data_IF_163592698602
#
_entry.id   IF_163592698602
#
_cell.length_a   1.000
_cell.length_b   1.000
_cell.length_c   1.000
_cell.angle_alpha   90.00
_cell.angle_beta   90.00
_cell.angle_gamma   90.00
#
_symmetry.space_group_name_H-M   'P 1'
#
loop_
_entity.id
_entity.type
_entity.pdbx_description
1 polymer ?
#
# COMPACT_ATOMS: atom_id res chain seq x y z
N UNK A 1 -37.47 20.34 30.55
CA UNK A 1 -37.92 19.23 29.30
C UNK A 1 -36.46 19.73 28.11
N UNK A 2 -36.27 20.98 28.29
CA UNK A 2 -34.75 21.16 27.69
C UNK A 2 -33.17 20.33 27.93
N UNK A 3 -33.57 20.15 29.10
CA UNK A 3 -31.86 20.13 29.70
C UNK A 3 -31.90 18.43 29.56
N UNK A 4 -33.07 17.75 29.35
CA UNK A 4 -32.92 16.62 28.88
C UNK A 4 -32.89 16.14 27.81
N UNK A 5 -33.08 17.24 26.53
CA UNK A 5 -32.81 16.81 25.26
C UNK A 5 -31.38 17.01 24.97
N UNK A 6 -30.79 18.19 25.83
CA UNK A 6 -28.90 18.57 25.94
C UNK A 6 -28.04 17.54 25.93
N UNK A 7 -28.94 16.58 27.18
CA UNK A 7 -28.36 15.30 27.53
C UNK A 7 -28.59 14.13 26.94
N UNK A 8 -29.73 14.08 26.16
CA UNK A 8 -29.75 12.56 25.39
C UNK A 8 -28.81 13.11 23.64
N UNK A 9 -28.97 14.31 23.75
CA UNK A 9 -27.94 14.83 21.82
C UNK A 9 -27.00 14.85 22.68
N UNK A 10 -26.50 14.92 23.82
CA UNK A 10 -24.86 14.64 24.33
C UNK A 10 -24.53 13.17 24.22
N UNK A 11 -25.59 12.36 25.11
CA UNK A 11 -25.09 10.94 24.78
C UNK A 11 -25.27 10.54 23.33
N UNK A 12 -25.91 10.89 22.78
CA UNK A 12 -26.17 10.24 21.40
C UNK A 12 -24.60 10.56 20.14
N UNK A 13 -24.37 11.83 20.44
CA UNK A 13 -22.74 12.17 20.14
C UNK A 13 -22.09 11.90 20.66
N UNK A 14 -21.40 11.53 21.40
CA UNK A 14 -20.86 10.70 22.09
C UNK A 14 -20.40 9.35 21.69
N UNK A 15 -21.96 8.96 21.65
CA UNK A 15 -22.17 7.50 21.43
C UNK A 15 -21.71 6.94 19.46
N UNK A 16 -21.94 7.70 18.71
CA UNK A 16 -21.57 7.99 17.58
C UNK A 16 -20.08 8.16 17.42
N UNK A 17 -19.16 9.25 18.08
CA UNK A 17 -18.19 9.33 18.13
C UNK A 17 -16.98 7.44 18.57
N UNK A 18 -17.62 6.97 19.11
CA UNK A 18 -17.30 5.84 19.76
C UNK A 18 -17.47 4.76 19.27
N UNK A 19 -19.01 4.75 17.90
CA UNK A 19 -19.17 3.75 16.86
C UNK A 19 -18.15 4.29 16.16
N UNK A 20 -17.78 5.32 15.59
CA UNK A 20 -16.75 5.52 14.45
C UNK A 20 -15.62 5.14 14.44
N UNK A 21 -15.03 5.18 16.43
CA UNK A 21 -13.49 5.09 16.16
C UNK A 21 -13.01 3.28 16.25
N UNK A 22 -14.40 2.37 17.29
CA UNK A 22 -14.39 0.88 16.66
C UNK A 22 -14.31 0.63 15.64
N UNK A 23 -14.85 1.14 14.46
CA UNK A 23 -14.88 0.78 13.11
C UNK A 23 -13.02 0.62 12.71
N UNK A 24 -12.44 1.19 12.89
CA UNK A 24 -11.02 1.14 12.30
C UNK A 24 -9.50 0.07 13.01
N UNK A 25 -10.29 -0.91 14.06
CA UNK A 25 -9.18 -1.61 14.60
C UNK A 25 -10.35 -3.45 13.64
N UNK A 26 -9.28 -3.88 12.85
CA UNK A 26 -9.10 -5.34 12.02
C UNK A 26 -8.06 -5.39 12.36
N UNK A 27 -8.08 -7.15 12.37
CA UNK A 27 -7.37 -8.20 12.77
C UNK A 27 -6.16 -8.81 11.21
N UNK A 28 -5.01 -8.99 10.88
CA UNK A 28 -4.84 -9.33 9.45
C UNK A 28 -4.79 -10.80 9.72
N UNK A 29 -5.56 -10.89 8.40
CA UNK A 29 -5.45 -11.91 8.39
C UNK A 29 -4.53 -13.15 8.34
N UNK A 30 -3.27 -12.80 7.89
CA UNK A 30 -1.94 -13.58 7.94
C UNK A 30 -0.87 -13.28 9.20
N UNK A 31 -1.25 -12.31 9.73
CA UNK A 31 -0.46 -12.29 11.13
C UNK A 31 -1.52 -12.54 12.55
N UNK A 32 -2.77 -12.39 12.45
CA UNK A 32 -3.56 -12.51 13.38
C UNK A 32 -3.45 -10.87 14.59
N UNK A 33 -2.26 -10.05 13.87
CA UNK A 33 -2.54 -8.80 14.61
C UNK A 33 -3.81 -8.05 14.35
N UNK A 34 -3.96 -7.50 15.74
CA UNK A 34 -4.99 -6.38 15.76
C UNK A 34 -4.50 -4.90 15.58
N UNK A 35 -4.64 -4.33 14.60
CA UNK A 35 -3.96 -2.85 14.23
C UNK A 35 -5.21 -1.89 13.30
N UNK A 36 -5.06 -0.62 13.78
CA UNK A 36 -5.58 0.70 13.05
C UNK A 36 -5.54 0.58 11.62
N UNK A 37 -6.28 0.03 10.77
CA UNK A 37 -6.43 0.02 9.33
C UNK A 37 -7.23 1.38 9.21
N UNK A 38 -6.75 2.40 8.41
CA UNK A 38 -7.16 3.66 7.95
C UNK A 38 -7.68 3.28 6.55
N UNK A 39 -7.24 2.13 5.79
CA UNK A 39 -7.45 2.22 3.97
C UNK A 39 -7.50 0.81 3.72
N UNK A 40 -8.49 0.63 3.18
CA UNK A 40 -8.86 -0.69 2.38
C UNK A 40 -7.75 -0.96 1.77
N UNK A 41 -7.50 -2.51 1.80
CA UNK A 41 -6.77 -2.94 0.86
C UNK A 41 -7.03 -2.36 -0.78
N UNK A 42 -7.82 -2.28 -1.20
CA UNK A 42 -7.74 -1.56 -2.45
C UNK A 42 -7.74 -0.46 -2.54
N UNK A 43 -7.77 0.42 -1.68
CA UNK A 43 -7.24 1.92 -1.38
C UNK A 43 -6.03 2.07 -1.42
N UNK A 44 -5.43 1.19 -0.88
CA UNK A 44 -3.75 1.24 -0.67
C UNK A 44 -2.83 0.93 -1.77
N UNK A 45 -3.90 -0.16 -2.31
CA UNK A 45 -3.40 -0.34 -3.98
C UNK A 45 -3.49 0.48 -4.93
N UNK A 46 -4.95 0.73 -5.33
CA UNK A 46 -4.79 2.47 -6.02
C UNK A 46 -3.92 3.28 -6.15
N UNK A 47 -3.66 3.78 -4.34
CA UNK A 47 -2.35 4.71 -4.16
C UNK A 47 -0.99 4.35 -4.39
N UNK A 48 -0.95 2.98 -4.22
CA UNK A 48 0.48 2.51 -5.11
C UNK A 48 0.81 2.64 -6.48
N UNK A 49 -0.66 2.34 -7.03
CA UNK A 49 -1.11 2.56 -8.51
C UNK A 49 0.06 3.84 -9.08
N UNK A 50 -1.21 4.46 -8.60
CA UNK A 50 -1.24 6.07 -8.96
C UNK A 50 0.62 6.29 -8.74
N UNK A 51 0.78 6.13 -7.42
CA UNK A 51 2.32 6.35 -7.04
C UNK A 51 3.52 6.38 -8.21
N UNK A 52 3.13 5.30 -8.53
CA UNK A 52 4.14 4.43 -9.44
C UNK A 52 4.05 4.88 -10.54
N UNK A 53 2.94 5.38 -11.29
CA UNK A 53 2.44 5.92 -12.55
C UNK A 53 2.80 7.70 -13.05
N UNK A 54 3.14 8.05 -11.50
CA UNK A 54 3.75 9.11 -11.35
C UNK A 54 5.33 8.98 -11.24
N UNK A 55 6.15 7.79 -10.40
CA UNK A 55 7.26 7.42 -11.14
C UNK A 55 7.76 7.57 -12.42
N UNK A 56 7.03 7.09 -12.93
CA UNK A 56 6.98 6.21 -14.25
C UNK A 56 7.57 7.88 -15.01
N UNK A 57 6.71 8.69 -14.65
CA UNK A 57 6.45 10.21 -15.53
C UNK A 57 7.78 11.01 -15.00
N UNK A 58 7.91 10.80 -14.03
CA UNK A 58 8.80 12.06 -13.35
C UNK A 58 10.33 11.11 -13.41
N UNK A 59 10.95 10.14 -13.48
CA UNK A 59 12.45 9.42 -13.58
C UNK A 59 12.06 8.35 -14.40
N UNK A 60 13.91 9.03 -15.01
CA UNK A 60 14.35 8.02 -16.34
C UNK A 60 14.01 6.67 -15.74
N UNK A 61 13.39 5.95 -16.86
CA UNK A 61 13.50 4.32 -17.12
C UNK A 61 15.12 3.76 -17.39
N UNK A 62 15.69 2.89 -16.83
CA UNK A 62 16.73 2.86 -16.84
C UNK A 62 16.66 1.01 -18.11
N UNK A 63 17.59 1.69 -18.99
CA UNK A 63 18.08 1.01 -20.24
C UNK A 63 19.02 0.02 -20.26
N UNK A 64 19.69 -0.48 -19.13
CA UNK A 64 21.01 -1.69 -19.13
C UNK A 64 20.01 -3.03 -18.74
N UNK A 65 20.59 -3.60 -19.87
CA UNK A 65 20.01 -4.71 -19.74
C UNK A 65 20.10 -5.96 -19.08
N UNK A 66 21.52 -5.82 -18.20
CA UNK A 66 21.96 -6.28 -17.00
C UNK A 66 21.23 -6.02 -16.06
N UNK A 67 20.57 -5.00 -15.58
CA UNK A 67 20.12 -4.79 -14.22
C UNK A 67 18.61 -5.18 -14.67
N UNK A 68 17.90 -4.67 -16.03
CA UNK A 68 16.67 -5.09 -16.60
C UNK A 68 16.66 -6.54 -16.45
N UNK A 69 17.59 -7.35 -16.67
CA UNK A 69 17.09 -9.04 -16.64
C UNK A 69 17.81 -9.01 -14.89
N UNK A 70 18.10 -8.80 -14.09
CA UNK A 70 18.57 -8.96 -12.91
C UNK A 70 17.21 -8.63 -12.10
N UNK A 71 16.65 -8.25 -12.44
CA UNK A 71 15.27 -7.89 -11.24
C UNK A 71 13.60 -8.71 -11.86
N UNK A 72 14.01 -8.69 -13.35
CA UNK A 72 12.99 -9.22 -14.05
C UNK A 72 13.20 -10.89 -13.24
N UNK A 73 14.27 -11.51 -13.20
CA UNK A 73 14.33 -12.70 -12.44
C UNK A 73 14.02 -12.83 -11.64
N UNK A 74 14.63 -11.83 -10.42
CA UNK A 74 14.46 -11.91 -8.93
C UNK A 74 12.48 -11.63 -9.12
N UNK A 75 12.22 -10.72 -9.24
CA UNK A 75 10.68 -10.63 -9.20
C UNK A 75 9.93 -11.62 -9.49
N UNK A 76 10.14 -12.36 -10.92
CA UNK A 76 9.58 -13.66 -11.15
C UNK A 76 9.69 -14.59 -10.30
N UNK A 77 10.30 -14.72 -9.66
CA UNK A 77 10.29 -15.38 -8.43
C UNK A 77 9.92 -15.45 -7.32
N UNK A 78 9.79 -13.78 -6.96
CA UNK A 78 8.88 -13.51 -5.75
C UNK A 78 7.84 -13.61 -6.20
N UNK A 79 6.87 -13.36 -7.31
CA UNK A 79 5.30 -13.31 -7.99
C UNK A 79 5.21 -14.66 -8.11
N UNK A 80 5.83 -15.68 -8.11
CA UNK A 80 5.82 -16.83 -7.93
C UNK A 80 5.17 -17.54 -6.93
N UNK A 81 6.01 -17.05 -6.15
CA UNK A 81 5.70 -17.85 -4.68
C UNK A 81 4.62 -16.72 -3.60
N UNK A 82 4.52 -16.09 -4.14
CA UNK A 82 3.27 -14.74 -3.75
C UNK A 82 1.74 -14.91 -3.89
N UNK A 83 2.19 -15.61 -5.58
CA UNK A 83 0.68 -16.22 -6.19
C UNK A 83 -0.08 -16.56 -5.93
N UNK A 84 -0.01 -17.70 -4.90
CA UNK A 84 -1.29 -18.69 -4.12
C UNK A 84 -1.75 -17.40 -3.60
N UNK A 85 -1.38 -16.67 -2.28
CA UNK A 85 -1.62 -15.39 -1.44
C UNK A 85 -2.33 -14.54 -2.27
N UNK A 86 -2.02 -13.67 -3.49
CA UNK A 86 -2.04 -13.20 -4.30
C UNK A 86 -2.75 -13.34 -5.58
N UNK A 87 -4.11 -13.90 -5.60
CA UNK A 87 -4.31 -14.65 -7.22
C UNK A 87 -4.42 -13.90 -8.68
N UNK A 88 -4.50 -12.34 -8.19
CA UNK A 88 -5.15 -11.22 -9.08
C UNK A 88 -3.95 -9.90 -9.26
N UNK A 89 -2.71 -10.25 -8.86
CA UNK A 89 -2.15 -9.87 -8.82
C UNK A 89 -1.40 -9.52 -10.18
N UNK A 90 -1.10 -8.32 -10.46
CA UNK A 90 -0.67 -7.74 -11.91
C UNK A 90 0.78 -7.65 -11.64
N UNK A 91 1.83 -8.44 -11.96
CA UNK A 91 3.26 -7.66 -11.20
C UNK A 91 3.95 -6.92 -12.33
N UNK A 92 4.35 -5.43 -12.16
CA UNK A 92 5.07 -4.76 -13.41
C UNK A 92 6.77 -4.77 -12.52
N UNK A 93 8.13 -5.00 -12.85
CA UNK A 93 9.30 -4.46 -12.47
C UNK A 93 9.80 -3.40 -13.50
N UNK A 94 10.29 -2.71 -13.10
CA UNK A 94 11.27 -1.56 -13.88
C UNK A 94 12.31 -0.83 -12.50
N UNK A 95 13.55 -0.72 -13.49
CA UNK A 95 14.17 -0.11 -13.24
C UNK A 95 14.17 1.30 -13.22
N UNK A 96 14.76 1.94 -12.38
CA UNK A 96 14.44 3.58 -12.52
C UNK A 96 16.06 4.23 -12.57
N UNK A 97 16.36 5.30 -13.26
CA UNK A 97 18.29 5.92 -13.08
C UNK A 97 17.91 7.19 -12.38
N UNK A 98 17.94 7.32 -11.24
CA UNK A 98 17.10 8.38 -10.10
C UNK A 98 19.11 8.31 -9.65
N UNK A 99 19.32 9.28 -9.50
CA UNK A 99 20.58 10.25 -8.53
C UNK A 99 19.83 10.02 -6.85
N UNK A 100 18.70 10.60 -7.04
CA UNK A 100 18.56 10.56 -5.25
C UNK A 100 17.92 8.98 -4.86
N UNK A 101 18.78 8.64 -3.76
CA UNK A 101 18.20 7.07 -2.94
C UNK A 101 16.70 7.49 -2.57
N UNK A 102 15.94 7.17 -3.62
CA UNK A 102 14.40 6.19 -2.94
C UNK A 102 14.42 5.41 -2.19
N UNK A 103 14.31 5.32 -1.00
CA UNK A 103 14.55 4.97 -0.28
C UNK A 103 13.77 3.46 -0.46
N UNK A 104 14.12 2.23 -0.40
CA UNK A 104 13.99 0.92 -0.08
C UNK A 104 14.50 0.54 1.75
N UNK A 105 14.20 1.22 2.14
CA UNK A 105 14.64 1.65 3.64
C UNK A 105 16.78 2.11 3.40
N UNK A 106 16.74 3.98 3.67
CA UNK A 106 18.74 4.27 3.44
C UNK A 106 19.56 2.92 3.90
N UNK A 107 20.35 3.00 2.51
CA UNK A 107 21.23 2.51 2.00
C UNK A 107 21.78 1.46 0.99
N UNK A 108 21.30 1.93 -0.36
CA UNK A 108 22.51 1.67 -1.51
C UNK A 108 21.73 2.45 -2.35
N UNK A 109 22.65 2.99 -3.56
CA UNK A 109 22.66 3.72 -4.73
C UNK A 109 21.80 3.29 -5.85
N UNK A 110 20.91 1.85 -5.76
CA UNK A 110 20.09 2.07 -6.95
C UNK A 110 18.62 0.80 -6.32
N UNK A 111 18.01 1.42 -7.54
CA UNK A 111 16.25 0.88 -7.46
C UNK A 111 15.51 0.05 -7.93
N UNK A 112 14.48 -0.43 -7.02
CA UNK A 112 13.44 -1.44 -7.47
C UNK A 112 12.17 -1.30 -7.30
N UNK A 113 11.24 -0.86 -7.95
CA UNK A 113 10.03 -0.93 -7.17
C UNK A 113 9.07 -2.19 -7.51
N UNK A 114 7.94 -2.43 -6.89
CA UNK A 114 6.92 -3.78 -6.94
C UNK A 114 5.92 -3.53 -7.14
N UNK A 115 5.20 -3.36 -7.84
CA UNK A 115 3.59 -3.08 -8.05
C UNK A 115 2.56 -4.15 -8.26
N UNK A 116 1.65 -4.34 -7.55
CA UNK A 116 0.72 -4.61 -7.94
C UNK A 116 -0.84 -4.14 -8.51
N UNK A 117 -0.89 -4.72 -9.73
CA UNK A 117 -2.23 -4.19 -10.48
C UNK A 117 -3.21 -5.49 -9.92
N UNK A 118 -4.37 -4.55 -9.30
CA UNK A 118 -5.57 -5.79 -8.78
C UNK A 118 -7.17 -5.14 -9.41
N UNK A 119 -7.78 -5.89 -10.12
CA UNK A 119 -9.24 -5.61 -10.61
C UNK A 119 -10.33 -6.03 -9.88
#
# INVERSE_FOLDING_TARGET
MKDLRVRVVGLVALGLVVLLGAAGCSTVPVTGRKQLTLLSAGEEMQLGLTSFEQLKKETPISKDPALNALVQRVGKRIAQVAGPDMPNAQWEFVVFDSKEAHDIYQTHPRHVQFIEENK
#
